data_IF_801694151634
#
_entry.id   IF_801694151634
#
_cell.length_a   1.000
_cell.length_b   1.000
_cell.length_c   1.000
_cell.angle_alpha   90.00
_cell.angle_beta   90.00
_cell.angle_gamma   90.00
#
_symmetry.space_group_name_H-M   'P 1'
#
loop_
_entity.id
_entity.type
_entity.pdbx_description
1 polymer ?
#
# COMPACT_ATOMS: atom_id res chain seq x y z
N UNK A 1 10.17 -15.74 16.65
CA UNK A 1 9.67 -17.29 17.20
C UNK A 1 9.36 -17.93 15.93
N UNK A 2 9.44 -19.48 16.11
CA UNK A 2 9.36 -20.40 14.50
C UNK A 2 7.79 -20.06 14.32
N UNK A 3 6.66 -19.83 14.95
CA UNK A 3 5.40 -19.88 14.30
C UNK A 3 5.56 -18.35 14.03
N UNK A 4 5.98 -17.75 14.30
CA UNK A 4 5.35 -16.28 13.93
C UNK A 4 5.31 -15.98 12.54
N UNK A 5 5.45 -16.57 11.19
CA UNK A 5 4.94 -16.42 10.12
C UNK A 5 3.23 -17.14 10.01
N UNK A 6 3.01 -18.31 10.44
CA UNK A 6 2.01 -19.06 9.93
C UNK A 6 0.68 -18.61 11.27
N UNK A 7 0.98 -18.24 12.51
CA UNK A 7 0.49 -17.90 13.52
C UNK A 7 0.00 -16.35 13.63
N UNK A 8 0.84 -15.58 13.33
CA UNK A 8 0.69 -14.55 13.12
C UNK A 8 0.49 -13.14 12.21
N UNK A 9 1.83 -13.81 11.22
CA UNK A 9 1.53 -12.85 9.50
C UNK A 9 0.47 -13.12 8.76
N UNK A 10 0.51 -14.45 8.51
CA UNK A 10 -0.39 -14.88 7.74
C UNK A 10 -1.95 -15.10 8.28
N UNK A 11 -2.41 -14.59 9.47
CA UNK A 11 -3.83 -14.06 9.74
C UNK A 11 -3.34 -12.57 9.89
N UNK A 12 -3.23 -11.70 10.22
CA UNK A 12 -2.62 -10.46 10.10
C UNK A 12 -2.92 -10.11 8.46
N UNK A 13 -2.12 -10.81 7.55
CA UNK A 13 -2.56 -10.44 6.11
C UNK A 13 -3.78 -10.56 5.55
N UNK A 14 -4.36 -12.06 6.11
CA UNK A 14 -6.13 -11.97 5.78
C UNK A 14 -6.88 -11.10 6.10
N UNK A 15 -6.75 -10.72 7.93
CA UNK A 15 -7.11 -9.37 8.30
C UNK A 15 -7.48 -8.28 7.83
N UNK A 16 -5.83 -8.05 6.97
CA UNK A 16 -5.64 -6.56 6.14
C UNK A 16 -6.97 -6.98 4.92
N UNK A 17 -6.63 -8.34 4.49
CA UNK A 17 -7.46 -8.50 3.11
C UNK A 17 -9.29 -8.16 3.08
N UNK A 18 -9.59 -8.61 4.63
CA UNK A 18 -10.96 -8.55 4.76
C UNK A 18 -11.44 -6.67 5.16
N UNK A 19 -10.48 -6.52 5.31
CA UNK A 19 -10.75 -4.91 5.61
C UNK A 19 -10.97 -4.36 4.61
N UNK A 20 -10.18 -4.51 3.74
CA UNK A 20 -10.11 -4.04 2.14
C UNK A 20 -11.35 -4.05 1.90
N UNK A 21 -11.87 -5.55 1.56
CA UNK A 21 -12.80 -5.71 1.15
C UNK A 21 -14.41 -5.29 1.82
N UNK A 22 -14.11 -5.04 3.06
CA UNK A 22 -15.38 -4.32 3.52
C UNK A 22 -15.23 -3.19 3.37
N UNK A 23 -14.09 -2.37 2.74
CA UNK A 23 -14.19 -1.01 2.46
C UNK A 23 -14.54 -0.87 1.20
N UNK A 24 -14.54 -1.62 0.52
CA UNK A 24 -14.44 -1.67 -1.12
C UNK A 24 -16.13 -1.90 -1.41
N UNK A 25 -16.54 -2.72 -0.41
CA UNK A 25 -18.17 -2.92 -0.39
C UNK A 25 -18.93 -1.69 0.26
N UNK A 26 -18.53 -0.92 1.43
CA UNK A 26 -19.21 0.18 1.31
C UNK A 26 -19.06 1.38 0.35
N UNK A 27 -18.10 1.92 -0.24
CA UNK A 27 -17.39 2.38 -0.97
C UNK A 27 -18.39 2.05 -1.89
N UNK A 28 -18.91 0.70 -2.71
CA UNK A 28 -19.51 0.27 -3.48
C UNK A 28 -21.08 0.95 -3.76
N UNK A 29 -21.42 0.60 -2.43
CA UNK A 29 -22.81 0.36 -1.73
C UNK A 29 -23.19 1.93 -1.90
N UNK A 30 -22.44 3.02 -1.74
CA UNK A 30 -22.17 4.14 -1.00
C UNK A 30 -21.89 5.42 -2.25
N UNK A 31 -21.76 4.70 -3.49
CA UNK A 31 -21.21 5.35 -4.76
C UNK A 31 -21.80 5.02 -6.02
N UNK A 32 -22.04 6.24 -6.89
CA UNK A 32 -22.82 5.03 -8.37
C UNK A 32 -21.43 4.43 -8.93
N UNK A 33 -20.29 4.81 -8.56
CA UNK A 33 -19.06 3.58 -9.01
C UNK A 33 -19.42 2.64 -8.71
N UNK A 34 -19.60 1.66 -9.71
CA UNK A 34 -19.25 0.11 -9.61
C UNK A 34 -18.48 -0.67 -9.32
N UNK A 35 -17.12 -0.06 -9.90
CA UNK A 35 -15.98 -0.75 -10.04
C UNK A 35 -14.64 0.26 -9.63
N UNK A 36 -13.89 -0.21 -9.20
CA UNK A 36 -12.17 0.90 -8.88
C UNK A 36 -11.39 -0.31 -9.80
N UNK A 37 -10.62 0.00 -10.86
CA UNK A 37 -9.48 -0.24 -11.72
C UNK A 37 -8.04 -1.02 -10.74
N UNK A 38 -7.61 0.18 -9.45
CA UNK A 38 -6.58 -0.34 -8.81
C UNK A 38 -6.83 0.03 -7.52
N UNK A 39 -6.04 -0.75 -6.97
CA UNK A 39 -5.63 -0.62 -5.11
C UNK A 39 -4.23 -0.20 -5.27
N UNK A 40 -3.84 0.94 -4.68
CA UNK A 40 -2.43 1.02 -4.47
C UNK A 40 -1.99 1.52 -2.95
N UNK A 41 -1.51 0.24 -2.06
CA UNK A 41 -1.00 0.01 -1.08
C UNK A 41 0.14 1.43 -0.68
N UNK A 42 -0.34 1.81 0.58
CA UNK A 42 0.75 2.86 1.07
C UNK A 42 0.89 2.68 2.86
N UNK A 43 1.62 3.57 3.56
CA UNK A 43 2.07 2.98 4.70
C UNK A 43 3.29 2.09 4.73
N UNK A 44 3.66 1.55 6.29
CA UNK A 44 4.67 0.75 6.73
C UNK A 44 3.99 -0.77 6.49
N UNK A 45 2.97 -1.10 6.86
CA UNK A 45 2.60 -2.16 6.26
C UNK A 45 2.46 -2.66 4.77
N UNK A 46 2.30 -2.05 4.23
CA UNK A 46 2.49 -1.81 2.40
C UNK A 46 3.49 -2.50 1.98
N UNK A 47 4.81 -2.99 2.78
CA UNK A 47 6.15 -3.18 2.53
C UNK A 47 6.23 -4.93 3.24
N UNK A 48 4.76 -5.21 3.69
CA UNK A 48 5.09 -6.58 4.19
C UNK A 48 5.17 -7.70 2.81
N UNK A 49 6.34 -8.67 2.51
CA UNK A 49 6.02 -9.24 1.28
C UNK A 49 4.80 -10.28 0.88
N UNK A 50 4.30 -9.96 0.18
CA UNK A 50 3.54 -11.09 -1.29
C UNK A 50 1.58 -10.01 0.05
N UNK A 51 2.07 -8.98 0.38
CA UNK A 51 0.63 -8.51 0.69
C UNK A 51 -0.04 -7.56 -0.69
N UNK A 52 0.44 -7.05 -1.36
CA UNK A 52 0.06 -6.92 -2.92
C UNK A 52 -0.64 -7.99 -3.79
N UNK A 53 -0.09 -9.06 -4.24
CA UNK A 53 -0.20 -10.19 -4.20
C UNK A 53 -1.83 -10.86 -3.74
N UNK A 54 -1.41 -11.05 -2.68
CA UNK A 54 -2.60 -11.22 -1.59
C UNK A 54 -3.74 -10.36 -1.91
N UNK A 55 -3.73 -9.17 -2.05
CA UNK A 55 -5.02 -8.49 -1.81
C UNK A 55 -5.50 -8.63 -3.50
N UNK A 56 -4.35 -8.52 -4.46
CA UNK A 56 -5.13 -8.78 -5.84
C UNK A 56 -5.69 -10.45 -6.07
N UNK A 57 -5.09 -10.82 -5.58
CA UNK A 57 -5.88 -12.67 -5.71
C UNK A 57 -6.99 -12.41 -4.69
N UNK A 58 -6.77 -11.95 -3.74
CA UNK A 58 -8.18 -12.24 -3.38
C UNK A 58 -9.58 -11.31 -3.93
N UNK A 59 -9.30 -9.81 -4.02
CA UNK A 59 -9.90 -8.87 -4.38
C UNK A 59 -10.25 -8.68 -5.83
N UNK A 60 -9.45 -9.54 -6.74
CA UNK A 60 -9.58 -9.07 -8.36
C UNK A 60 -9.56 -7.70 -8.99
N UNK A 61 -8.53 -7.10 -7.90
CA UNK A 61 -8.27 -5.76 -8.72
C UNK A 61 -6.70 -5.69 -8.66
N UNK A 62 -6.31 -4.63 -9.79
CA UNK A 62 -5.04 -4.92 -9.83
C UNK A 62 -3.85 -3.63 -8.51
N UNK A 63 -3.21 -4.47 -8.18
CA UNK A 63 -2.53 -3.86 -6.71
C UNK A 63 -1.26 -3.35 -6.83
N UNK A 64 -0.83 -2.59 -6.46
CA UNK A 64 0.65 -1.86 -6.36
C UNK A 64 0.85 -1.51 -5.05
N UNK A 65 2.37 -0.98 -4.72
CA UNK A 65 2.57 -0.50 -3.82
C UNK A 65 3.17 0.72 -4.30
N UNK A 66 2.84 1.28 -3.02
CA UNK A 66 2.22 3.02 -3.52
C UNK A 66 4.56 3.48 -3.53
N UNK A 67 4.89 4.49 -4.47
CA UNK A 67 6.27 4.91 -4.67
C UNK A 67 6.12 6.78 -4.92
N UNK A 68 6.00 7.08 -4.32
CA UNK A 68 6.02 8.86 -4.59
C UNK A 68 7.00 9.22 -4.98
N UNK A 69 8.38 8.72 -5.31
CA UNK A 69 9.67 8.93 -5.43
C UNK A 69 9.85 8.13 -6.99
N UNK A 70 8.78 7.92 -7.46
CA UNK A 70 9.29 7.20 -8.65
C UNK A 70 9.84 7.84 -9.73
N UNK A 71 9.13 9.48 -9.85
CA UNK A 71 9.87 10.23 -10.56
C UNK A 71 10.50 11.37 -10.22
N UNK A 72 10.99 11.04 -9.16
CA UNK A 72 11.89 12.10 -8.56
C UNK A 72 13.27 11.72 -8.81
N UNK A 73 14.10 13.47 -8.90
CA UNK A 73 15.30 13.15 -9.20
C UNK A 73 16.12 13.28 -7.13
N UNK A 74 17.15 12.34 -7.02
CA UNK A 74 17.62 11.69 -5.94
C UNK A 74 18.77 12.55 -5.80
N UNK A 75 19.42 13.29 -4.63
CA UNK A 75 20.43 14.08 -4.04
C UNK A 75 21.18 12.80 -3.88
N UNK A 76 22.89 13.27 -4.06
CA UNK A 76 23.52 12.13 -3.69
C UNK A 76 23.63 11.83 -2.33
N UNK A 77 22.98 12.86 -1.46
CA UNK A 77 23.03 12.90 0.39
C UNK A 77 22.04 11.57 0.69
N UNK A 78 20.65 11.33 -0.56
CA UNK A 78 20.01 10.55 -0.36
C UNK A 78 20.34 9.01 -0.57
N UNK A 79 20.20 7.62 0.56
CA UNK A 79 20.63 6.51 -0.27
C UNK A 79 19.06 5.87 -0.70
N UNK A 80 19.46 5.87 -1.76
CA UNK A 80 18.01 4.98 -2.84
C UNK A 80 17.63 3.98 -2.01
N UNK A 81 18.18 2.97 -1.42
CA UNK A 81 17.72 1.69 -0.67
C UNK A 81 16.74 1.70 0.08
N UNK A 82 17.41 2.58 0.83
CA UNK A 82 16.62 3.02 2.52
C UNK A 82 14.75 3.71 1.78
N UNK A 83 15.37 4.68 1.07
CA UNK A 83 14.05 5.31 0.34
C UNK A 83 12.97 4.65 -0.08
N UNK A 84 13.58 3.97 -0.72
CA UNK A 84 12.46 2.59 -1.52
C UNK A 84 11.75 1.49 -1.01
N UNK A 85 12.70 1.62 0.77
CA UNK A 85 11.81 0.48 1.78
C UNK A 85 11.16 1.16 2.45
N UNK A 86 10.99 2.58 2.70
CA UNK A 86 10.43 3.60 3.67
C UNK A 86 9.18 4.27 2.50
N UNK A 87 9.15 4.14 1.08
CA UNK A 87 8.85 5.00 0.19
C UNK A 87 7.27 5.11 0.48
N UNK A 88 6.59 3.44 0.65
CA UNK A 88 4.77 3.43 0.67
C UNK A 88 4.89 4.45 1.65
N UNK A 89 5.63 4.40 3.33
CA UNK A 89 5.46 5.02 4.78
C UNK A 89 5.64 6.68 4.08
N UNK A 90 6.14 7.44 3.07
CA UNK A 90 6.41 8.78 3.35
C UNK A 90 5.16 9.24 2.27
N UNK A 91 4.50 8.70 1.65
CA UNK A 91 3.20 9.13 0.67
C UNK A 91 2.59 10.64 1.46
N UNK A 92 2.38 10.75 3.00
CA UNK A 92 1.74 11.67 3.23
C UNK A 92 3.20 12.90 3.40
N UNK A 93 3.68 12.59 3.81
CA UNK A 93 5.33 13.31 4.23
C UNK A 93 5.60 13.92 2.90
N UNK A 94 5.80 13.23 2.17
CA UNK A 94 5.86 13.55 0.21
C UNK A 94 4.94 14.80 0.29
N UNK A 95 3.37 14.67 0.19
CA UNK A 95 2.17 15.12 -0.37
C UNK A 95 2.28 16.23 0.65
N UNK A 96 2.49 16.41 1.78
CA UNK A 96 3.07 17.58 2.63
C UNK A 96 4.15 18.47 2.47
N UNK A 97 5.55 18.05 1.19
CA UNK A 97 5.96 18.85 1.36
C UNK A 97 5.76 19.14 0.02
N UNK A 98 5.31 18.80 -1.09
CA UNK A 98 4.32 18.73 -1.99
C UNK A 98 3.73 20.19 -2.17
N UNK A 99 2.85 20.68 -0.93
CA UNK A 99 2.22 21.58 -0.87
C UNK A 99 3.00 23.15 -1.06
N UNK A 100 4.07 23.08 -0.76
CA UNK A 100 5.13 24.11 -1.04
C UNK A 100 5.15 24.39 -2.28
N UNK A 101 4.45 23.97 -3.22
CA UNK A 101 5.20 24.09 -4.53
C UNK A 101 3.32 24.92 -5.48
N UNK A 102 2.54 24.78 -4.81
CA UNK A 102 1.48 25.43 -5.26
C UNK A 102 1.58 26.94 -5.01
#
# INVERSE_FOLDING_TARGET
PENYLTDVLEPFKEAMVQQASRSLQFFYSSSPHSKVDHIVLAGGSASIPGMDEMLQEKLGVETMIANPFASMSLSARVKPQTLSNDAPALLIACGLALRSFD
#
